data_IF_534570620980
#
_entry.id   IF_534570620980
#
_cell.length_a   1.000
_cell.length_b   1.000
_cell.length_c   1.000
_cell.angle_alpha   90.00
_cell.angle_beta   90.00
_cell.angle_gamma   90.00
#
_symmetry.space_group_name_H-M   'P 1'
#
loop_
_entity.id
_entity.type
_entity.pdbx_description
1 polymer ?
#
# COMPACT_ATOMS: atom_id res chain seq x y z
N UNK A 1 -27.91 -4.73 -20.90
CA UNK A 1 -26.47 -5.21 -20.86
C UNK A 1 -25.97 -4.57 -22.19
N UNK A 2 -25.68 -4.00 -22.05
CA UNK A 2 -25.20 -2.96 -23.30
C UNK A 2 -24.77 -1.49 -23.05
N UNK A 3 -23.74 -0.82 -22.37
CA UNK A 3 -23.09 0.17 -22.61
C UNK A 3 -21.74 0.40 -21.63
N UNK A 4 -20.97 -0.18 -22.06
CA UNK A 4 -19.71 -0.09 -21.81
C UNK A 4 -18.94 1.44 -22.80
N UNK A 5 -19.50 2.51 -21.60
CA UNK A 5 -18.98 3.69 -22.67
C UNK A 5 -17.53 3.74 -23.79
N UNK A 6 -17.45 4.23 -24.90
CA UNK A 6 -16.40 4.04 -25.65
C UNK A 6 -15.29 4.88 -25.27
N UNK A 7 -15.62 6.05 -24.58
CA UNK A 7 -14.77 6.65 -23.73
C UNK A 7 -13.86 6.26 -22.77
N UNK A 8 -14.18 5.09 -22.12
CA UNK A 8 -13.20 4.63 -21.07
C UNK A 8 -12.57 3.32 -22.24
N UNK A 9 -12.61 3.32 -23.51
CA UNK A 9 -11.87 2.19 -24.59
C UNK A 9 -10.81 2.94 -24.77
N UNK A 10 -10.88 4.90 -24.99
CA UNK A 10 -9.70 5.48 -25.62
C UNK A 10 -8.74 5.78 -24.59
N UNK A 11 -9.63 5.88 -22.72
CA UNK A 11 -7.89 5.59 -22.01
C UNK A 11 -7.18 4.53 -21.88
N UNK A 12 -7.93 3.31 -22.58
CA UNK A 12 -7.11 1.83 -22.60
C UNK A 12 -5.95 1.63 -23.91
N UNK A 13 -6.22 2.45 -25.01
CA UNK A 13 -5.61 2.47 -25.75
C UNK A 13 -3.94 3.54 -25.94
N UNK A 14 -4.40 4.31 -25.16
CA UNK A 14 -3.19 5.21 -23.98
C UNK A 14 -2.49 4.66 -23.41
N UNK A 15 -2.45 3.63 -23.00
CA UNK A 15 -1.47 2.77 -21.64
C UNK A 15 -1.07 1.63 -22.57
N UNK A 16 -1.60 0.81 -23.77
CA UNK A 16 -1.16 -0.17 -24.10
C UNK A 16 0.64 0.02 -24.97
N UNK A 17 0.49 1.65 -25.37
CA UNK A 17 1.60 1.21 -26.60
C UNK A 17 2.98 1.98 -25.90
N UNK A 18 2.93 2.00 -24.64
CA UNK A 18 4.25 2.10 -23.20
C UNK A 18 4.99 1.08 -22.88
N UNK A 19 4.58 -0.13 -23.24
CA UNK A 19 5.46 -1.09 -22.78
C UNK A 19 7.17 -1.20 -23.84
N UNK A 20 7.79 -0.40 -23.67
CA UNK A 20 8.64 -0.32 -23.83
C UNK A 20 9.45 -0.35 -22.48
N UNK A 21 9.66 -1.94 -21.84
CA UNK A 21 10.44 -2.75 -20.76
C UNK A 21 12.17 -2.37 -21.30
N UNK A 22 12.65 -0.94 -21.12
CA UNK A 22 14.15 -0.48 -21.23
C UNK A 22 14.06 -0.25 -19.64
N UNK A 23 14.84 -1.55 -18.80
CA UNK A 23 15.52 -1.48 -17.47
C UNK A 23 15.59 -0.17 -17.49
N UNK A 24 14.58 0.38 -16.07
CA UNK A 24 14.59 0.90 -14.85
C UNK A 24 15.66 1.11 -13.96
N UNK A 25 16.55 1.52 -13.11
CA UNK A 25 17.12 1.38 -12.12
C UNK A 25 16.19 1.05 -11.45
N UNK A 26 16.35 0.35 -10.10
CA UNK A 26 15.54 0.32 -8.70
C UNK A 26 15.15 2.09 -8.22
N UNK A 27 14.03 2.49 -8.15
CA UNK A 27 13.75 3.77 -7.65
C UNK A 27 14.17 3.58 -6.31
N UNK A 28 15.20 4.32 -5.81
CA UNK A 28 16.20 5.03 -4.81
C UNK A 28 15.20 5.22 -3.74
N UNK A 29 13.60 5.44 -3.82
CA UNK A 29 13.20 6.22 -3.35
C UNK A 29 11.94 4.71 -1.84
N UNK A 30 12.80 3.93 -1.81
CA UNK A 30 12.09 2.83 -1.05
C UNK A 30 12.73 2.56 0.28
N UNK A 31 14.54 2.82 0.69
CA UNK A 31 15.36 2.80 1.24
C UNK A 31 14.47 4.04 3.07
N UNK A 32 13.78 4.60 3.07
CA UNK A 32 13.68 5.47 3.75
C UNK A 32 12.25 5.50 4.85
N UNK A 33 12.05 4.24 5.10
CA UNK A 33 10.77 4.40 6.33
C UNK A 33 10.46 3.77 7.09
N UNK A 34 11.77 4.04 7.68
CA UNK A 34 12.30 3.34 9.49
C UNK A 34 11.28 4.67 10.35
N UNK A 35 10.04 4.64 10.10
CA UNK A 35 9.84 5.33 11.37
C UNK A 35 9.15 4.65 12.76
N UNK A 36 9.50 5.36 14.02
CA UNK A 36 9.24 4.96 15.25
C UNK A 36 7.99 5.38 15.90
N UNK A 37 7.75 4.60 16.47
CA UNK A 37 5.96 4.60 16.85
C UNK A 37 5.81 5.95 17.40
N UNK A 38 4.77 6.65 16.68
CA UNK A 38 4.34 8.26 17.45
C UNK A 38 3.67 7.44 19.38
N UNK A 39 3.68 8.02 20.36
CA UNK A 39 2.75 8.10 21.05
C UNK A 39 1.82 8.41 21.31
N UNK A 40 0.12 8.09 21.22
CA UNK A 40 -0.92 8.86 21.41
C UNK A 40 -1.30 9.69 22.55
N UNK A 41 -2.05 10.54 22.04
CA UNK A 41 -2.82 11.44 23.10
C UNK A 41 -2.39 12.68 24.35
N UNK A 42 -3.79 13.29 24.24
CA UNK A 42 -4.94 13.38 24.43
C UNK A 42 -5.86 14.55 23.36
N UNK A 43 -7.39 13.75 23.57
CA UNK A 43 -8.17 14.37 23.36
C UNK A 43 -8.82 16.09 22.44
N UNK A 44 -9.73 16.31 21.58
CA UNK A 44 -10.78 16.82 22.36
C UNK A 44 -11.86 17.20 20.55
N UNK A 45 -13.11 16.88 20.49
CA UNK A 45 -14.08 17.72 20.04
C UNK A 45 -13.98 18.13 18.17
N UNK A 46 -14.58 17.93 17.75
CA UNK A 46 -15.87 18.23 16.70
C UNK A 46 -15.39 19.74 16.33
N UNK A 47 -13.70 20.24 15.53
CA UNK A 47 -13.61 21.27 14.83
C UNK A 47 -14.27 21.31 13.39
N UNK A 48 -15.82 21.89 13.79
CA UNK A 48 -16.07 22.33 12.39
C UNK A 48 -16.09 23.18 11.20
N UNK A 49 -15.33 23.37 10.57
CA UNK A 49 -14.89 23.77 9.78
C UNK A 49 -13.55 24.02 8.80
N UNK A 50 -12.91 22.99 9.31
CA UNK A 50 -11.81 22.64 8.13
C UNK A 50 -12.00 21.69 6.68
N UNK A 51 -11.94 22.46 5.54
CA UNK A 51 -12.38 22.30 4.45
C UNK A 51 -11.36 21.25 4.12
N UNK A 52 -12.03 19.78 3.03
CA UNK A 52 -11.11 19.28 3.03
C UNK A 52 -10.09 19.20 1.99
N UNK A 53 -8.68 18.76 1.97
CA UNK A 53 -7.92 19.06 1.44
C UNK A 53 -7.18 17.90 0.11
N UNK A 54 -8.18 16.88 0.63
CA UNK A 54 -8.16 15.91 -0.28
C UNK A 54 -9.10 14.62 -0.28
N UNK A 55 -9.54 13.59 -1.17
CA UNK A 55 -10.37 12.72 -0.61
C UNK A 55 -9.04 11.35 -1.14
N UNK A 56 -9.60 10.56 -0.07
CA UNK A 56 -9.22 8.84 -0.16
C UNK A 56 -10.52 7.93 -0.54
N UNK A 57 -9.87 6.61 -1.10
CA UNK A 57 -10.85 6.09 -1.11
C UNK A 57 -10.15 4.49 0.01
N UNK A 58 -10.89 4.12 0.71
CA UNK A 58 -10.55 3.40 1.89
C UNK A 58 -11.54 2.14 1.97
N UNK A 59 -10.45 1.30 2.12
CA UNK A 59 -11.44 -0.40 1.81
C UNK A 59 -11.38 -0.82 3.72
N UNK A 60 -11.77 -1.41 3.88
CA UNK A 60 -12.00 -1.65 5.30
C UNK A 60 -12.45 -3.21 5.33
N UNK A 61 -11.55 -3.74 5.78
CA UNK A 61 -11.31 -5.39 6.57
C UNK A 61 -11.69 -5.96 7.45
N UNK A 62 -13.38 -5.86 7.13
CA UNK A 62 -13.99 -6.67 8.54
C UNK A 62 -14.05 -7.59 7.82
N UNK A 63 -13.89 -8.89 8.93
CA UNK A 63 -13.89 -10.43 7.84
C UNK A 63 -15.39 -11.04 7.94
N UNK A 64 -16.33 -10.65 8.59
CA UNK A 64 -17.32 -11.10 8.78
C UNK A 64 -18.27 -10.92 7.43
N UNK A 65 -17.69 -9.01 6.55
CA UNK A 65 -18.14 -8.92 5.74
C UNK A 65 -17.73 -8.75 4.59
N UNK A 66 -18.28 -9.17 3.23
CA UNK A 66 -17.59 -8.86 1.89
C UNK A 66 -17.81 -7.54 1.40
N UNK A 67 -17.52 -6.55 1.76
CA UNK A 67 -16.75 -5.56 1.79
C UNK A 67 -16.44 -5.20 -0.21
N UNK A 68 -16.91 -5.09 -0.71
CA UNK A 68 -16.82 -5.42 -2.47
C UNK A 68 -16.21 -3.71 -2.69
N UNK A 69 -16.91 -3.05 -2.36
CA UNK A 69 -16.37 -1.11 -2.67
C UNK A 69 -15.54 -0.80 -2.10
N UNK A 70 -14.37 0.30 -2.29
CA UNK A 70 -14.32 0.94 -0.84
C UNK A 70 -14.71 2.49 -0.95
N UNK A 71 -14.48 2.90 0.49
CA UNK A 71 -15.45 3.77 0.51
C UNK A 71 -14.24 5.14 0.98
N UNK A 72 -15.54 6.73 -0.17
CA UNK A 72 -14.72 8.03 0.46
C UNK A 72 -15.04 8.56 1.81
N UNK A 73 -13.49 8.91 1.54
CA UNK A 73 -13.35 9.96 2.92
C UNK A 73 -12.56 10.95 2.88
N UNK A 74 -12.72 11.99 3.27
CA UNK A 74 -11.90 13.13 3.27
C UNK A 74 -10.64 13.31 4.55
N UNK A 75 -9.84 13.99 3.54
CA UNK A 75 -9.05 14.35 4.61
C UNK A 75 -8.75 15.33 4.92
N UNK A 76 -8.21 15.72 6.19
CA UNK A 76 -8.02 17.28 6.45
C UNK A 76 -6.82 17.81 6.69
N UNK A 77 -6.29 18.99 6.38
CA UNK A 77 -4.95 19.38 6.11
C UNK A 77 -3.76 18.83 6.85
N UNK A 78 -3.78 18.79 8.35
CA UNK A 78 -3.31 17.61 9.18
C UNK A 78 -3.19 16.15 9.04
N UNK A 79 -3.64 15.80 7.65
CA UNK A 79 -3.42 14.41 7.35
C UNK A 79 -2.63 14.37 5.52
N UNK A 80 -3.01 15.71 5.50
CA UNK A 80 -2.53 15.18 3.55
C UNK A 80 -1.06 15.11 3.29
N UNK A 81 -0.17 15.07 4.52
CA UNK A 81 1.64 14.52 4.23
C UNK A 81 0.84 13.09 4.42
N UNK A 82 0.53 12.60 5.60
CA UNK A 82 0.76 11.15 5.86
C UNK A 82 -0.58 10.82 5.81
N UNK A 83 -1.63 11.10 5.13
CA UNK A 83 -2.64 9.87 4.38
C UNK A 83 -2.20 9.70 2.95
N UNK A 84 -0.91 8.74 2.69
CA UNK A 84 -0.90 8.11 1.30
C UNK A 84 -1.32 7.03 0.94
N UNK A 85 -1.03 6.47 -0.34
CA UNK A 85 -2.20 4.92 -0.48
C UNK A 85 -0.82 3.61 0.23
N UNK A 86 -1.61 2.72 0.98
CA UNK A 86 -1.38 2.00 1.59
C UNK A 86 -1.03 1.99 3.49
N UNK A 87 -1.48 3.03 3.68
CA UNK A 87 -1.50 4.02 4.95
C UNK A 87 -3.03 3.11 5.97
N UNK A 88 -2.61 2.84 7.33
CA UNK A 88 -4.00 2.21 8.05
C UNK A 88 -4.60 3.70 8.37
N UNK A 89 -5.44 3.59 8.47
CA UNK A 89 -6.47 5.31 8.57
C UNK A 89 -8.15 4.60 9.45
N UNK A 90 -7.71 5.09 10.68
CA UNK A 90 -8.95 5.12 11.54
C UNK A 90 -9.94 5.67 10.93
N UNK A 91 -11.38 4.44 10.62
CA UNK A 91 -12.29 5.74 10.22
C UNK A 91 -13.74 5.49 10.16
N UNK A 92 -14.81 5.90 10.59
CA UNK A 92 -15.96 6.01 11.09
C UNK A 92 -16.76 5.25 10.22
N UNK A 93 -16.89 3.99 10.83
CA UNK A 93 -17.91 3.49 9.71
C UNK A 93 -19.39 2.87 10.33
N UNK A 94 -20.73 3.30 9.61
CA UNK A 94 -21.79 2.76 10.38
C UNK A 94 -21.80 3.86 12.16
N UNK A 95 -21.53 2.66 13.26
CA UNK A 95 -21.82 3.07 14.33
C UNK A 95 -20.09 3.38 15.48
N UNK A 96 -19.22 2.33 14.65
CA UNK A 96 -17.55 1.99 14.65
C UNK A 96 -16.99 2.61 14.38
N UNK A 97 -15.74 2.58 14.99
CA UNK A 97 -14.70 2.83 14.36
C UNK A 97 -13.94 1.94 13.89
N UNK A 98 -13.78 1.91 12.97
CA UNK A 98 -12.74 0.44 11.99
C UNK A 98 -11.66 1.01 11.46
N UNK A 99 -10.62 -0.07 11.51
CA UNK A 99 -9.23 0.62 10.49
C UNK A 99 -9.79 -0.09 8.98
N UNK A 100 -8.83 0.57 7.89
CA UNK A 100 -9.15 0.92 6.75
C UNK A 100 -7.85 1.26 6.18
N UNK A 101 -7.72 0.53 4.98
CA UNK A 101 -6.59 0.81 3.96
C UNK A 101 -6.74 1.68 2.68
N UNK A 102 -5.99 3.21 2.81
CA UNK A 102 -5.82 4.13 1.97
C UNK A 102 -5.74 2.50 0.34
N UNK A 103 -6.50 2.56 -0.97
CA UNK A 103 -6.01 2.25 -1.82
C UNK A 103 -6.24 3.42 -3.26
N UNK A 104 -6.74 4.72 -2.78
CA UNK A 104 -6.33 5.50 -3.94
C UNK A 104 -6.36 6.87 -2.98
N UNK A 105 -5.98 8.01 -3.28
CA UNK A 105 -5.92 9.15 -3.65
C UNK A 105 -6.03 10.45 -4.35
N UNK A 106 -7.14 11.36 -4.07
CA UNK A 106 -7.21 12.46 -4.97
C UNK A 106 -7.60 13.69 -4.29
N UNK A 107 -7.34 14.68 -5.87
CA UNK A 107 -8.21 16.06 -5.16
C UNK A 107 -9.78 16.05 -5.10
N UNK A 108 -10.46 15.72 -6.13
CA UNK A 108 -11.83 15.68 -6.32
C UNK A 108 -12.22 14.20 -5.97
N UNK A 109 -13.06 14.07 -5.38
CA UNK A 109 -14.04 13.01 -5.31
C UNK A 109 -14.54 12.67 -6.85
N UNK A 110 -14.86 13.29 -7.63
CA UNK A 110 -14.92 12.42 -8.62
C UNK A 110 -14.13 11.72 -9.51
N UNK A 111 -12.62 11.59 -8.76
CA UNK A 111 -11.22 10.85 -9.75
C UNK A 111 -11.79 9.46 -8.71
N UNK A 112 -12.07 9.61 -7.20
CA UNK A 112 -11.82 7.92 -7.31
C UNK A 112 -12.57 7.49 -7.36
N UNK A 113 -12.08 6.04 -7.11
CA UNK A 113 -12.92 5.01 -8.02
C UNK A 113 -13.96 4.43 -6.78
N UNK A 114 -14.82 4.22 -7.67
CA UNK A 114 -16.19 4.10 -6.58
C UNK A 114 -17.07 5.44 -6.30
N UNK A 115 -16.56 6.38 -6.45
CA UNK A 115 -17.06 8.24 -5.53
C UNK A 115 -17.61 8.90 -6.76
N UNK A 116 -17.61 8.30 -7.60
CA UNK A 116 -18.68 9.33 -9.11
C UNK A 116 -19.74 9.81 -8.42
N UNK A 117 -20.16 10.84 -8.30
CA UNK A 117 -21.44 11.41 -8.12
C UNK A 117 -21.66 11.94 -6.48
N UNK A 118 -20.99 10.98 -5.66
CA UNK A 118 -21.04 10.81 -4.04
C UNK A 118 -21.11 12.57 -4.36
N UNK A 119 -22.36 13.38 -3.13
CA UNK A 119 -22.21 14.69 -2.50
C UNK A 119 -20.70 14.38 -1.27
N UNK A 120 -20.18 15.75 -1.60
CA UNK A 120 -19.01 16.17 -0.63
C UNK A 120 -19.90 16.03 0.87
N UNK A 121 -20.83 16.62 1.06
CA UNK A 121 -21.37 16.57 1.84
C UNK A 121 -21.68 15.49 2.70
N UNK A 122 -21.45 14.53 1.97
CA UNK A 122 -22.26 13.00 2.66
C UNK A 122 -21.03 12.17 2.92
N UNK A 123 -19.92 12.79 2.75
CA UNK A 123 -18.52 12.39 2.85
C UNK A 123 -17.91 12.42 4.28
N UNK A 124 -17.63 11.06 4.94
CA UNK A 124 -17.11 11.62 6.12
C UNK A 124 -15.63 11.67 6.15
N UNK A 125 -15.21 12.46 7.21
CA UNK A 125 -13.78 12.94 7.39
C UNK A 125 -12.92 11.34 7.79
N UNK A 126 -11.81 11.27 7.40
CA UNK A 126 -10.60 10.34 8.40
C UNK A 126 -10.70 10.54 9.71
N UNK A 127 -10.51 9.82 10.68
CA UNK A 127 -10.82 10.10 12.14
C UNK A 127 -9.33 10.26 12.40
N UNK A 128 -8.16 9.05 11.86
CA UNK A 128 -6.82 9.31 12.51
C UNK A 128 -6.03 8.33 11.43
N UNK A 129 -4.38 8.52 11.31
CA UNK A 129 -3.88 7.74 10.70
C UNK A 129 -3.18 6.84 11.78
N UNK A 130 -3.27 5.75 11.62
CA UNK A 130 -2.61 4.62 12.18
C UNK A 130 -1.42 4.14 12.29
N UNK A 131 -1.21 3.64 11.07
CA UNK A 131 0.53 2.75 10.88
C UNK A 131 0.48 3.32 9.36
N UNK A 132 2.15 3.33 9.02
CA UNK A 132 2.91 3.58 8.14
C UNK A 132 2.24 2.85 6.96
N UNK A 133 2.36 3.31 5.64
CA UNK A 133 1.80 2.36 4.08
C UNK A 133 2.44 0.60 4.71
N UNK A 134 1.23 0.09 4.74
CA UNK A 134 1.50 -1.52 4.45
C UNK A 134 1.58 -2.63 3.52
N UNK A 135 1.54 -1.38 2.11
CA UNK A 135 1.64 -1.92 0.72
C UNK A 135 1.85 -0.57 -0.33
N UNK A 136 1.92 -1.05 -1.30
CA UNK A 136 2.35 -0.01 -2.49
C UNK A 136 1.36 0.51 -3.26
N UNK A 137 1.03 1.64 -3.69
CA UNK A 137 0.23 1.87 -5.02
C UNK A 137 -0.03 0.77 -6.13
N UNK A 138 1.31 0.20 -6.16
CA UNK A 138 1.44 -1.05 -7.32
C UNK A 138 0.51 -2.41 -6.97
N UNK A 139 0.94 -2.65 -5.63
CA UNK A 139 -0.18 -3.61 -4.94
C UNK A 139 -1.76 -3.11 -5.09
N UNK A 140 -2.38 -2.06 -4.93
CA UNK A 140 -3.28 -1.38 -4.57
C UNK A 140 -4.19 -1.64 -6.24
N UNK A 141 -3.32 -1.40 -6.96
CA UNK A 141 -4.03 -1.30 -8.63
C UNK A 141 -3.98 -2.81 -9.05
N UNK A 142 -2.67 -3.28 -8.36
CA UNK A 142 -3.19 -5.46 -8.31
C UNK A 142 -4.50 -5.83 -7.91
N UNK A 143 -4.52 -5.44 -6.47
CA UNK A 143 -5.75 -5.60 -6.01
C UNK A 143 -7.27 -5.27 -6.58
N UNK A 144 -7.17 -4.05 -6.84
CA UNK A 144 -8.56 -3.86 -7.97
C UNK A 144 -8.45 -4.28 -9.49
N UNK A 145 -7.62 -4.62 -10.08
CA UNK A 145 -7.26 -5.52 -11.22
C UNK A 145 -7.91 -7.22 -10.96
N UNK A 146 -7.55 -7.59 -9.84
CA UNK A 146 -7.93 -9.62 -8.79
C UNK A 146 -9.28 -9.16 -8.71
N UNK A 147 -9.58 -8.14 -8.16
CA UNK A 147 -11.24 -7.37 -7.37
C UNK A 147 -11.47 -8.23 -9.07
N UNK A 148 -11.66 -6.97 -10.02
CA UNK A 148 -11.93 -7.38 -11.38
C UNK A 148 -12.17 -8.59 -11.93
N UNK A 149 -11.03 -9.06 -12.32
CA UNK A 149 -10.54 -10.48 -12.60
C UNK A 149 -11.63 -11.55 -12.35
N UNK A 150 -11.59 -11.14 -10.94
CA UNK A 150 -12.13 -12.49 -10.50
C UNK A 150 -13.44 -12.89 -9.82
N UNK A 151 -13.84 -11.27 -9.91
CA UNK A 151 -15.22 -11.50 -9.28
C UNK A 151 -14.93 -11.38 -7.85
N UNK A 152 -14.19 -11.09 -7.16
CA UNK A 152 -13.48 -11.67 -5.72
C UNK A 152 -13.53 -9.83 -4.80
N UNK A 153 -14.06 -10.11 -3.27
CA UNK A 153 -14.22 -8.94 -2.43
C UNK A 153 -12.74 -8.24 -2.66
N UNK A 154 -12.95 -6.77 -2.98
CA UNK A 154 -11.23 -6.20 -2.97
C UNK A 154 -10.63 -5.93 -1.44
N UNK A 155 -11.31 -6.02 -0.53
CA UNK A 155 -10.70 -6.43 0.78
C UNK A 155 -9.85 -8.17 0.86
N UNK A 156 -10.37 -9.11 0.35
CA UNK A 156 -10.01 -10.54 0.11
C UNK A 156 -8.82 -10.06 -0.82
N UNK A 157 -8.91 -9.59 -1.69
CA UNK A 157 -7.58 -9.35 -2.90
C UNK A 157 -6.71 -8.42 -2.18
N UNK A 158 -6.90 -7.72 -1.41
CA UNK A 158 -5.97 -6.96 -0.80
C UNK A 158 -5.23 -7.90 0.15
N UNK A 159 -5.96 -8.64 1.33
CA UNK A 159 -5.23 -9.65 2.13
C UNK A 159 -3.89 -10.05 1.66
N UNK A 160 -4.54 -10.42 0.51
CA UNK A 160 -3.00 -11.56 -0.13
C UNK A 160 -1.95 -10.64 0.14
N UNK A 161 -2.23 -9.44 -0.16
CA UNK A 161 -0.70 -8.34 0.04
C UNK A 161 -0.28 -7.69 0.69
N UNK A 162 -1.10 -8.18 2.05
CA UNK A 162 -0.59 -7.46 3.08
C UNK A 162 0.39 -8.73 4.24
N UNK A 163 1.69 -8.16 4.39
CA UNK A 163 2.52 -9.26 5.25
C UNK A 163 1.44 -10.04 6.28
N UNK A 164 2.05 -11.44 6.53
CA UNK A 164 1.35 -12.81 6.78
C UNK A 164 1.07 -12.16 8.65
N UNK A 165 -0.15 -12.46 9.16
CA UNK A 165 -0.23 -12.51 10.14
C UNK A 165 -1.34 -11.29 10.13
N UNK A 166 -1.47 -10.24 9.07
CA UNK A 166 -2.92 -9.84 8.99
C UNK A 166 -2.85 -8.84 9.17
N UNK A 167 -4.18 -7.95 9.31
CA UNK A 167 -4.38 -6.25 9.74
C UNK A 167 -4.37 -6.32 11.00
N UNK A 168 -4.08 -5.42 11.72
CA UNK A 168 -4.42 -4.92 12.84
C UNK A 168 -5.48 -4.56 13.14
N UNK A 169 -6.15 -4.87 15.06
CA UNK A 169 -7.18 -4.50 15.71
C UNK A 169 -7.85 -3.34 16.52
N UNK A 170 -8.93 -2.56 15.84
CA UNK A 170 -9.16 -1.83 16.71
C UNK A 170 -9.92 -1.95 17.84
N UNK A 171 -9.29 -1.16 18.81
CA UNK A 171 -9.92 -1.74 20.16
C UNK A 171 -10.43 -0.48 20.93
N UNK A 172 -11.39 -0.45 21.55
CA UNK A 172 -12.31 0.55 22.24
C UNK A 172 -12.09 0.58 23.74
N UNK A 173 -11.10 1.97 24.00
CA UNK A 173 -10.96 1.98 25.49
C UNK A 173 -12.03 1.87 25.95
N UNK A 174 -12.24 1.82 27.31
CA UNK A 174 -13.36 2.25 28.38
C UNK A 174 -13.42 4.08 28.31
N UNK A 175 -12.56 4.83 28.03
CA UNK A 175 -13.43 6.49 28.04
C UNK A 175 -13.81 6.64 27.09
N UNK A 176 -13.99 5.61 25.51
CA UNK A 176 -14.26 5.62 24.83
C UNK A 176 -13.44 6.41 23.57
N UNK A 177 -12.19 6.18 23.54
CA UNK A 177 -11.32 6.27 22.51
C UNK A 177 -11.43 5.09 21.77
N UNK A 178 -10.76 5.06 20.47
CA UNK A 178 -10.52 4.21 19.85
C UNK A 178 -8.82 4.28 19.34
N UNK A 179 -7.87 3.16 19.59
CA UNK A 179 -6.68 2.45 19.49
C UNK A 179 -6.37 1.35 18.35
N UNK A 180 -5.58 1.59 17.46
CA UNK A 180 -5.19 0.23 16.41
C UNK A 180 -4.10 -0.73 16.98
N UNK A 181 -4.11 -1.48 17.40
CA UNK A 181 -3.09 -2.48 17.53
C UNK A 181 -2.68 -2.94 16.45
N UNK A 182 -1.38 -2.77 16.27
CA UNK A 182 -0.75 -3.60 14.92
C UNK A 182 -0.60 -5.10 14.76
N UNK A 183 -0.45 -5.73 13.89
CA UNK A 183 -0.28 -7.04 13.94
C UNK A 183 0.98 -7.40 14.89
N UNK A 184 1.39 -8.50 15.70
CA UNK A 184 2.07 -9.07 16.18
C UNK A 184 3.36 -9.60 15.22
N UNK A 185 3.42 -9.18 14.26
CA UNK A 185 4.49 -10.27 13.56
C UNK A 185 5.90 -9.19 13.20
N UNK A 186 6.80 -9.58 13.15
CA UNK A 186 8.09 -8.62 13.08
C UNK A 186 8.55 -8.95 11.72
N UNK A 187 9.01 -7.78 11.06
CA UNK A 187 8.77 -7.42 9.71
C UNK A 187 10.25 -8.49 9.45
N UNK A 188 9.85 -9.42 8.43
CA UNK A 188 11.31 -9.92 7.52
C UNK A 188 11.74 -9.49 6.64
N UNK A 189 13.02 -8.95 7.02
CA UNK A 189 13.97 -8.65 5.78
C UNK A 189 14.37 -9.27 5.02
N UNK A 190 14.47 -9.73 3.51
CA UNK A 190 15.53 -10.24 2.49
C UNK A 190 15.60 -9.34 2.02
N UNK A 191 17.01 -9.44 1.43
CA UNK A 191 18.36 -8.44 0.88
C UNK A 191 18.55 -9.08 -0.22
N UNK A 192 18.40 -8.78 -1.67
CA UNK A 192 18.54 -9.08 -2.84
C UNK A 192 19.75 -8.94 -3.41
N UNK A 193 20.61 -9.81 -3.85
CA UNK A 193 21.46 -9.49 -4.80
C UNK A 193 21.81 -9.94 -5.91
N UNK A 194 22.29 -8.95 -7.00
CA UNK A 194 22.07 -9.59 -8.27
C UNK A 194 23.36 -8.57 -8.86
N UNK A 195 24.14 -9.25 -10.12
CA UNK A 195 24.98 -8.56 -10.53
C UNK A 195 24.72 -7.22 -11.68
N UNK A 196 25.30 -5.80 -11.03
CA UNK A 196 25.41 -4.85 -12.00
C UNK A 196 26.23 -5.43 -13.69
N UNK A 197 25.86 -4.38 -14.44
CA UNK A 197 27.00 -4.68 -15.76
C UNK A 197 28.31 -4.29 -15.39
N UNK A 198 28.66 -3.71 -14.30
CA UNK A 198 30.07 -3.79 -14.16
C UNK A 198 30.51 -4.71 -14.21
N UNK A 199 29.67 -5.26 -12.42
CA UNK A 199 29.94 -6.51 -12.28
C UNK A 199 29.84 -8.17 -12.56
N UNK A 200 29.17 -8.05 -14.00
CA UNK A 200 29.37 -9.03 -14.96
C UNK A 200 30.42 -9.25 -16.10
N UNK A 201 31.20 -7.66 -16.02
CA UNK A 201 32.31 -7.61 -16.86
C UNK A 201 33.92 -7.69 -15.99
N UNK A 202 33.67 -7.64 -14.55
CA UNK A 202 34.15 -7.85 -13.61
C UNK A 202 35.31 -9.38 -13.39
N UNK A 203 36.13 -9.15 -13.88
CA UNK A 203 37.41 -10.69 -13.48
C UNK A 203 38.10 -10.52 -12.36
N UNK A 204 37.61 -11.48 -11.01
CA UNK A 204 38.15 -11.09 -10.10
C UNK A 204 40.23 -12.10 -10.52
N UNK A 205 41.15 -11.24 -9.32
CA UNK A 205 42.27 -12.52 -9.57
C UNK A 205 42.12 -14.00 -8.93
N UNK A 206 42.97 -14.41 -9.64
CA UNK A 206 42.98 -15.54 -9.50
C UNK A 206 43.06 -16.69 -8.02
N UNK A 207 43.48 -15.84 -7.20
CA UNK A 207 43.59 -16.18 -5.75
C UNK A 207 42.27 -15.30 -4.64
N UNK A 208 41.64 -14.56 -5.32
CA UNK A 208 40.54 -14.10 -5.14
C UNK A 208 39.39 -15.04 -5.10
N UNK A 209 39.17 -16.40 -4.21
CA UNK A 209 38.40 -16.99 -4.12
C UNK A 209 37.13 -16.67 -3.65
N UNK A 210 37.19 -16.32 -2.74
CA UNK A 210 35.62 -15.28 -2.47
C UNK A 210 34.66 -14.61 -3.28
N UNK A 211 35.28 -13.81 -4.06
CA UNK A 211 35.10 -12.82 -5.20
C UNK A 211 34.58 -13.72 -6.21
N UNK A 212 35.32 -14.95 -6.84
CA UNK A 212 35.01 -15.65 -7.72
C UNK A 212 33.71 -16.70 -7.35
N UNK A 213 33.48 -16.86 -6.31
CA UNK A 213 32.16 -17.75 -6.06
C UNK A 213 31.44 -16.62 -5.84
N UNK A 214 31.36 -15.64 -5.37
CA UNK A 214 30.82 -14.57 -5.27
C UNK A 214 29.92 -14.43 -7.03
N UNK A 215 30.65 -13.87 -7.70
CA UNK A 215 30.43 -13.62 -9.40
C UNK A 215 29.68 -15.18 -9.58
N UNK A 216 30.18 -15.89 -9.51
CA UNK A 216 29.47 -17.37 -10.30
C UNK A 216 28.19 -17.54 -9.93
N UNK A 217 27.66 -17.24 -8.40
CA UNK A 217 26.66 -17.58 -7.83
C UNK A 217 25.83 -17.03 -8.27
N UNK A 218 25.77 -15.10 -8.65
CA UNK A 218 25.29 -14.67 -8.94
C UNK A 218 25.04 -14.41 -10.64
N UNK A 219 26.06 -15.45 -11.12
CA UNK A 219 25.84 -14.97 -12.79
C UNK A 219 24.71 -16.18 -13.11
N UNK A 220 23.98 -16.69 -11.89
CA UNK A 220 23.15 -17.72 -12.48
C UNK A 220 21.19 -16.92 -12.63
N UNK A 221 21.24 -15.84 -11.51
CA UNK A 221 20.65 -14.46 -11.36
C UNK A 221 20.71 -13.70 -10.10
N UNK A 222 19.67 -13.27 -9.68
CA UNK A 222 19.09 -12.66 -8.49
C UNK A 222 19.75 -13.53 -7.50
N UNK A 223 20.00 -13.74 -6.07
CA UNK A 223 19.88 -14.15 -4.80
C UNK A 223 19.64 -13.50 -3.78
N UNK A 224 18.84 -14.40 -2.59
CA UNK A 224 19.31 -13.59 -1.57
C UNK A 224 20.46 -13.77 -0.67
N UNK A 225 20.50 -12.24 0.21
CA UNK A 225 21.94 -12.66 1.03
C UNK A 225 22.23 -13.98 2.07
N UNK A 226 21.23 -13.99 2.26
CA UNK A 226 20.77 -15.39 3.21
C UNK A 226 21.57 -16.72 2.23
N UNK A 227 20.70 -16.91 1.35
CA UNK A 227 21.26 -17.83 0.46
C UNK A 227 22.65 -17.75 0.05
N UNK A 228 23.07 -16.73 0.06
CA UNK A 228 24.41 -16.10 -0.57
C UNK A 228 25.59 -16.87 0.55
N UNK A 229 25.29 -16.20 1.96
CA UNK A 229 25.89 -16.86 2.90
C UNK A 229 25.68 -18.37 2.97
N UNK A 230 24.97 -18.92 3.20
CA UNK A 230 24.44 -20.56 3.15
C UNK A 230 25.33 -20.90 2.01
N UNK A 231 25.47 -20.49 0.80
CA UNK A 231 26.28 -21.16 -0.31
C UNK A 231 28.08 -21.19 0.20
N UNK A 232 28.06 -19.90 1.03
CA UNK A 232 29.87 -19.32 1.01
C UNK A 232 30.20 -19.76 2.13
N UNK A 233 29.58 -20.67 3.20
CA UNK A 233 29.83 -21.16 4.71
C UNK A 233 30.30 -22.41 4.99
#
# INVERSE_FOLDING_TARGET
MRHLDEQQLSLLDGLAERDDVRGGAPDEADEAHRAAPCAASPACASRDGAQAVAYVSVVIDIPARALSEPFAYAVEPEHEESCQVGVTVLVPFGRRVEAGYVVARARSLDELPGARGVDPSRVKRIRDVAAAPAFSSASARLAFWMSRQYVAPLSECLRLLLPPGGAGKVVRGEDGSYAYEPPTVSPVTARWVSLTDEGRSFEPAERAVRQRQLIEALSCGPVTTRELNLMQG
#
